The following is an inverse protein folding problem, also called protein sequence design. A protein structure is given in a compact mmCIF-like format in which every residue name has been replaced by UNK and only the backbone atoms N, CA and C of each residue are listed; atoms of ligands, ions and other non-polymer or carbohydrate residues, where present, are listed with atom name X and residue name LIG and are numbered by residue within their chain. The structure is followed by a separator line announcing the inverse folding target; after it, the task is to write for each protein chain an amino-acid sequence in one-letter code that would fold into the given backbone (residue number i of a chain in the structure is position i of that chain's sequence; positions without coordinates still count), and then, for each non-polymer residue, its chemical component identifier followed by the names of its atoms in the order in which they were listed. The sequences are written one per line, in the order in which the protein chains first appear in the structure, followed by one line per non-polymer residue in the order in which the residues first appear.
data_IF_386671837750
#
_entry.id   IF_386671837750
#
_cell.length_a   1.000
_cell.length_b   1.000
_cell.length_c   1.000
_cell.angle_alpha   90.00
_cell.angle_beta   90.00
_cell.angle_gamma   90.00
#
_symmetry.space_group_name_H-M   'P 1'
#
loop_
_entity.id
_entity.type
_entity.pdbx_description
1 polymer ?
#
# COMPACT_ATOMS: atom_id res chain seq x y z
N UNK A 1 15.12 -11.45 -33.08
CA UNK A 1 15.82 -10.68 -32.43
C UNK A 1 15.65 -10.46 -30.98
N UNK A 2 16.70 -11.62 -30.21
CA UNK A 2 17.77 -11.43 -29.75
C UNK A 2 18.37 -9.48 -29.29
N UNK A 3 18.39 -8.94 -28.24
CA UNK A 3 19.21 -9.19 -26.74
C UNK A 3 18.90 -8.14 -25.71
N UNK A 4 18.10 -8.64 -24.35
CA UNK A 4 18.64 -7.42 -23.64
C UNK A 4 18.39 -8.26 -21.95
N UNK A 5 18.65 -9.50 -21.97
CA UNK A 5 19.07 -9.86 -20.71
C UNK A 5 20.54 -9.72 -19.91
N UNK A 6 20.88 -8.76 -20.39
CA UNK A 6 21.90 -8.30 -19.56
C UNK A 6 22.03 -7.03 -19.24
N UNK A 7 21.45 -6.50 -18.10
CA UNK A 7 21.81 -5.57 -17.24
C UNK A 7 21.63 -5.79 -15.95
N UNK A 8 22.52 -7.40 -15.70
CA UNK A 8 22.77 -8.17 -14.63
C UNK A 8 22.92 -7.04 -13.76
N UNK A 9 22.26 -6.86 -12.06
CA UNK A 9 22.80 -7.45 -11.08
C UNK A 9 24.31 -6.91 -10.29
N UNK A 10 24.29 -5.85 -10.08
CA UNK A 10 25.42 -5.44 -9.62
C UNK A 10 25.04 -4.53 -8.63
N UNK A 11 24.97 -4.67 -7.02
CA UNK A 11 24.54 -4.21 -5.76
C UNK A 11 23.03 -4.08 -5.41
N UNK A 12 22.59 -5.17 -4.64
CA UNK A 12 22.37 -5.36 -3.74
C UNK A 12 22.73 -6.36 -2.59
N UNK A 13 23.33 -5.46 -1.50
CA UNK A 13 23.72 -6.21 -0.79
C UNK A 13 23.00 -6.80 0.42
N UNK A 14 23.50 -8.27 0.95
CA UNK A 14 22.49 -8.74 2.39
C UNK A 14 22.28 -7.46 3.28
N UNK A 15 21.49 -7.36 3.31
CA UNK A 15 20.16 -6.82 4.62
C UNK A 15 18.98 -7.33 4.59
N UNK A 16 18.53 -7.78 6.06
CA UNK A 16 16.85 -8.61 5.72
C UNK A 16 15.99 -8.04 5.19
N UNK A 17 15.19 -8.33 4.66
CA UNK A 17 13.50 -8.71 4.23
C UNK A 17 13.15 -9.54 3.05
N UNK A 18 12.76 -10.57 3.49
CA UNK A 18 12.04 -11.25 2.52
C UNK A 18 10.88 -11.16 1.65
N UNK A 19 10.94 -10.24 1.11
CA UNK A 19 9.45 -9.80 0.55
C UNK A 19 9.90 -9.25 -1.03
N UNK A 20 10.23 -10.35 -1.76
CA UNK A 20 10.44 -9.98 -3.72
C UNK A 20 9.15 -9.73 -3.99
N UNK A 21 8.46 -8.26 -3.57
CA UNK A 21 7.15 -8.00 -4.51
C UNK A 21 7.33 -6.34 -4.85
N UNK A 22 7.53 -6.03 -5.85
CA UNK A 22 7.66 -4.62 -6.03
C UNK A 22 6.32 -4.14 -7.02
N UNK A 23 5.39 -5.35 -6.81
CA UNK A 23 4.26 -5.14 -7.52
C UNK A 23 3.36 -6.12 -7.64
N UNK A 24 1.95 -5.99 -6.46
CA UNK A 24 1.09 -6.94 -5.92
C UNK A 24 0.52 -6.92 -7.23
N UNK A 25 0.21 -6.84 -7.91
CA UNK A 25 -0.75 -6.66 -9.47
C UNK A 25 -0.20 -6.03 -10.84
N UNK A 26 -0.29 -6.91 -11.70
CA UNK A 26 0.22 -6.17 -12.96
C UNK A 26 -1.32 -5.36 -12.96
N UNK A 27 -0.90 -4.32 -14.34
CA UNK A 27 -2.01 -3.14 -15.28
C UNK A 27 -3.23 -4.65 -15.43
N UNK A 28 -4.20 -4.75 -15.09
CA UNK A 28 -4.86 -5.65 -16.05
C UNK A 28 -6.55 -5.07 -15.34
N UNK A 29 -7.77 -5.83 -16.25
CA UNK A 29 -8.70 -5.24 -15.48
C UNK A 29 -9.20 -6.73 -14.63
N UNK A 30 -9.86 -5.82 -13.55
CA UNK A 30 -10.12 -7.34 -12.44
C UNK A 30 -11.62 -7.17 -12.89
N UNK A 31 -11.98 -8.47 -12.59
CA UNK A 31 -13.54 -9.01 -12.14
C UNK A 31 -13.68 -9.06 -10.72
N UNK A 32 -15.05 -8.58 -10.25
CA UNK A 32 -15.71 -9.04 -9.19
C UNK A 32 -16.09 -10.33 -9.26
N UNK A 33 -15.67 -10.54 -8.19
CA UNK A 33 -16.26 -12.16 -7.69
C UNK A 33 -17.95 -12.74 -7.73
N UNK A 34 -18.15 -11.63 -7.02
CA UNK A 34 -19.95 -11.97 -7.16
C UNK A 34 -20.35 -11.86 -8.31
N UNK A 35 -20.17 -10.73 -9.10
CA UNK A 35 -21.31 -10.16 -10.02
C UNK A 35 -20.51 -10.70 -11.42
N UNK A 36 -19.38 -11.18 -11.25
CA UNK A 36 -18.61 -11.60 -12.49
C UNK A 36 -18.46 -10.21 -13.78
N UNK A 37 -18.42 -9.06 -13.50
CA UNK A 37 -18.70 -7.80 -13.99
C UNK A 37 -17.81 -6.68 -13.31
N UNK A 38 -16.44 -6.28 -14.09
CA UNK A 38 -15.45 -5.30 -13.88
C UNK A 38 -16.22 -4.54 -13.17
N UNK A 39 -14.76 -4.26 -11.94
CA UNK A 39 -14.94 -2.91 -11.23
C UNK A 39 -14.65 -1.75 -11.91
N UNK A 40 -15.58 -0.66 -11.74
CA UNK A 40 -15.25 0.78 -11.92
C UNK A 40 -14.86 1.41 -11.28
N UNK A 41 -14.66 3.06 -11.86
CA UNK A 41 -13.68 3.86 -10.55
C UNK A 41 -14.88 4.13 -9.45
N UNK A 42 -15.85 3.93 -9.73
CA UNK A 42 -17.37 4.29 -8.32
C UNK A 42 -17.00 3.50 -7.32
N UNK A 43 -16.86 2.08 -7.71
CA UNK A 43 -16.90 1.04 -6.72
C UNK A 43 -15.36 1.19 -5.65
N UNK A 44 -14.77 2.23 -5.79
CA UNK A 44 -13.70 2.85 -5.35
C UNK A 44 -14.28 4.00 -4.49
N UNK A 45 -14.30 3.23 -3.36
CA UNK A 45 -14.85 4.40 -2.16
C UNK A 45 -13.80 4.03 -0.70
N UNK A 46 -13.37 5.66 -0.08
CA UNK A 46 -12.85 5.46 1.23
C UNK A 46 -13.76 4.78 2.07
N UNK A 47 -13.11 3.59 3.00
CA UNK A 47 -14.15 2.99 4.25
C UNK A 47 -14.62 1.76 3.47
N UNK A 48 -14.47 1.36 1.99
CA UNK A 48 -15.01 0.14 1.32
C UNK A 48 -13.88 -0.99 0.84
N UNK A 49 -14.24 -1.85 1.32
CA UNK A 49 -13.66 -3.36 0.59
C UNK A 49 -13.83 -4.42 -0.21
N UNK A 50 -12.51 -3.45 -1.24
CA UNK A 50 -12.09 -4.12 -2.26
C UNK A 50 -11.72 -5.90 -2.48
N UNK A 51 -12.33 -6.78 -3.06
CA UNK A 51 -11.86 -8.40 -2.86
C UNK A 51 -10.43 -8.06 -4.83
N UNK A 52 -9.42 -8.16 -4.55
CA UNK A 52 -8.78 -8.52 -5.78
C UNK A 52 -7.88 -9.66 -5.46
N UNK A 53 -7.98 -10.70 -6.91
CA UNK A 53 -7.60 -11.83 -6.17
C UNK A 53 -7.66 -12.72 -5.26
N UNK A 54 -8.94 -12.82 -4.30
CA UNK A 54 -9.11 -13.55 -3.25
C UNK A 54 -8.36 -12.42 -2.50
N UNK A 55 -7.82 -11.12 -1.99
CA UNK A 55 -7.09 -10.58 -1.25
C UNK A 55 -8.45 -9.31 -0.66
N UNK A 56 -9.10 -9.63 0.43
CA UNK A 56 -9.49 -7.83 0.68
C UNK A 56 -8.15 -6.81 1.20
N UNK A 57 -9.20 -5.33 0.06
CA UNK A 57 -8.12 -4.76 0.44
C UNK A 57 -9.00 -3.46 1.16
N UNK A 58 -8.31 -2.64 2.19
CA UNK A 58 -9.66 -1.87 3.03
C UNK A 58 -8.77 -0.76 2.42
N UNK A 59 -9.49 0.85 1.68
CA UNK A 59 -9.14 1.27 1.20
C UNK A 59 -9.22 2.74 2.40
N UNK A 60 -8.52 3.13 3.15
CA UNK A 60 -7.75 4.38 4.22
C UNK A 60 -7.94 5.70 3.58
N UNK A 61 -7.80 5.96 2.55
CA UNK A 61 -7.00 7.16 2.01
C UNK A 61 -6.97 7.33 0.81
N UNK A 62 -7.46 8.30 -0.27
CA UNK A 62 -7.20 8.62 -1.39
C UNK A 62 -6.27 9.95 -1.97
N UNK A 63 -5.59 10.39 -2.61
CA UNK A 63 -5.17 11.20 -2.83
C UNK A 63 -6.11 12.92 -3.63
N UNK A 64 -5.50 13.70 -3.74
CA UNK A 64 -5.87 14.92 -3.73
C UNK A 64 -6.93 14.84 -5.17
N UNK A 65 -5.60 14.63 -6.09
CA UNK A 65 -5.94 14.71 -7.44
C UNK A 65 -7.42 13.61 -7.77
N UNK A 66 -7.01 12.11 -7.25
CA UNK A 66 -8.17 11.32 -7.16
C UNK A 66 -9.54 12.13 -6.66
N UNK A 67 -9.38 12.78 -5.60
CA UNK A 67 -10.58 13.19 -4.75
C UNK A 67 -11.63 14.33 -5.44
N UNK A 68 -10.47 15.32 -6.05
CA UNK A 68 -11.28 15.91 -6.97
C UNK A 68 -11.92 15.38 -8.44
N UNK A 69 -11.24 14.41 -8.88
CA UNK A 69 -11.63 13.25 -9.80
C UNK A 69 -13.23 12.97 -9.35
N UNK A 70 -13.44 12.00 -8.63
CA UNK A 70 -14.25 11.28 -7.76
C UNK A 70 -15.16 12.30 -7.60
N UNK A 71 -15.12 13.29 -7.11
CA UNK A 71 -16.36 14.55 -6.53
C UNK A 71 -16.56 15.47 -8.46
N UNK A 72 -15.79 14.82 -9.28
CA UNK A 72 -16.04 15.56 -10.90
C UNK A 72 -17.40 14.43 -11.20
N UNK A 73 -17.00 13.27 -10.94
CA UNK A 73 -17.72 12.01 -11.20
C UNK A 73 -19.27 11.88 -10.61
N UNK A 74 -19.56 13.23 -9.64
CA UNK A 74 -20.22 13.02 -8.44
C UNK A 74 -20.24 11.95 -7.32
N UNK A 75 -19.77 11.04 -6.99
CA UNK A 75 -19.29 10.29 -6.06
C UNK A 75 -19.17 10.95 -4.87
N UNK A 76 -19.28 10.89 -3.56
CA UNK A 76 -19.07 11.74 -2.01
C UNK A 76 -18.28 11.09 -1.85
N UNK A 77 -17.10 11.48 -1.49
CA UNK A 77 -16.13 10.95 -0.90
C UNK A 77 -15.74 10.93 0.20
N UNK A 78 -15.39 9.72 1.05
CA UNK A 78 -15.87 9.85 2.18
C UNK A 78 -14.23 10.70 2.99
N UNK A 79 -14.31 10.66 4.63
CA UNK A 79 -13.08 11.42 5.37
C UNK A 79 -12.10 10.17 5.48
N UNK A 80 -10.48 10.54 5.18
CA UNK A 80 -9.88 9.41 5.36
C UNK A 80 -9.35 9.30 6.53
N UNK A 81 -9.64 7.31 6.67
CA UNK A 81 -9.23 6.61 8.27
C UNK A 81 -8.26 6.65 8.36
N UNK A 82 -7.78 6.77 9.28
CA UNK A 82 -6.33 6.05 10.17
C UNK A 82 -5.95 5.30 10.04
N UNK A 83 -4.67 5.21 9.49
CA UNK A 83 -4.18 3.89 9.79
C UNK A 83 -3.96 2.73 10.65
N UNK A 84 -4.31 1.47 10.41
CA UNK A 84 -3.99 0.94 11.63
C UNK A 84 -2.25 1.05 11.85
N UNK A 85 -2.66 0.56 13.13
CA UNK A 85 -0.45 0.64 14.11
C UNK A 85 -0.15 -0.84 13.31
N UNK A 86 0.80 -1.10 12.92
CA UNK A 86 1.58 -2.20 12.69
C UNK A 86 2.26 -2.84 13.83
N UNK A 87 2.07 -3.71 14.43
CA UNK A 87 2.65 -4.83 15.32
C UNK A 87 4.72 -4.68 15.15
N UNK A 88 4.34 -4.97 14.04
CA UNK A 88 5.56 -5.28 13.94
C UNK A 88 6.48 -3.95 13.83
N UNK A 89 5.99 -2.55 13.48
CA UNK A 89 6.47 -1.29 13.78
C UNK A 89 6.84 -0.93 14.71
N UNK A 90 5.92 -0.75 15.85
CA UNK A 90 5.98 -0.64 16.96
C UNK A 90 6.95 -1.64 17.84
N UNK A 91 6.95 -3.05 17.87
CA UNK A 91 8.02 -3.54 18.33
C UNK A 91 9.60 -3.10 17.71
N UNK A 92 9.70 -2.37 16.62
CA UNK A 92 11.07 -2.13 16.77
C UNK A 92 11.17 -0.89 16.81
N UNK A 93 10.31 -0.08 16.87
CA UNK A 93 10.79 1.20 17.51
C UNK A 93 10.89 1.37 19.08
N UNK A 94 10.17 0.01 19.88
CA UNK A 94 10.41 -0.11 21.05
C UNK A 94 11.89 -0.60 21.58
N UNK A 95 12.61 -1.01 20.60
CA UNK A 95 14.02 -1.15 20.94
C UNK A 95 14.97 -0.28 20.96
N UNK A 96 14.38 0.75 20.17
CA UNK A 96 15.52 2.31 20.00
C UNK A 96 15.35 3.03 20.97
N UNK A 97 14.27 3.07 21.68
CA UNK A 97 13.97 4.01 23.17
C UNK A 97 14.73 4.08 24.40
N UNK A 98 15.71 2.71 24.43
CA UNK A 98 16.31 2.38 25.91
C UNK A 98 17.83 3.22 25.68
N UNK A 99 18.10 3.84 24.71
CA UNK A 99 19.78 4.43 24.68
C UNK A 99 19.88 5.83 25.21
N UNK A 100 18.73 7.01 25.85
CA UNK A 100 19.03 8.15 25.83
C UNK A 100 18.78 8.54 27.22
N UNK A 101 19.19 8.02 28.31
CA UNK A 101 18.95 8.89 29.84
C UNK A 101 20.30 8.22 30.29
N UNK A 102 21.71 8.93 29.75
CA UNK A 102 23.29 9.22 31.02
C UNK A 102 23.03 10.68 31.01
N UNK A 103 22.31 11.32 32.42
CA UNK A 103 22.62 12.76 32.68
C UNK A 103 23.80 12.77 32.47
N UNK A 104 24.61 14.00 31.96
CA UNK A 104 25.56 15.14 33.21
C UNK A 104 25.02 16.35 33.47
N UNK A 105 24.58 16.21 34.65
CA UNK A 105 24.73 17.25 35.62
C UNK A 105 26.12 18.10 35.82
N UNK A 106 26.18 19.39 35.09
CA UNK A 106 27.25 20.29 35.95
C UNK A 106 26.74 21.30 35.72
#
# INVERSE_FOLDING_TARGET
MKTRIQMMTFAMSLLGAIIRSRCLIGRQRIKIPESGAFYDVIDFNIGENVVLFGRNFHITNCDTFTRNFLRRLGVRVAEPLSMPSDPYLELRNGTMKSKSKSSHKI
#
